data_IF_773778172376
#
_entry.id   IF_773778172376
#
_cell.length_a   1.000
_cell.length_b   1.000
_cell.length_c   1.000
_cell.angle_alpha   90.00
_cell.angle_beta   90.00
_cell.angle_gamma   90.00
#
_symmetry.space_group_name_H-M   'P 1'
#
loop_
_entity.id
_entity.type
_entity.pdbx_description
1 polymer ?
#
# COMPACT_ATOMS: atom_id res chain seq x y z
N UNK A 1 -7.72 23.69 -3.65
CA UNK A 1 -7.17 22.74 -2.54
C UNK A 1 -7.07 21.39 -2.80
N UNK A 2 -5.90 20.75 -2.86
CA UNK A 2 -5.27 19.50 -3.29
C UNK A 2 -4.63 18.79 -2.45
N UNK A 3 -4.14 19.43 -1.07
CA UNK A 3 -3.21 19.42 0.09
C UNK A 3 -3.62 17.72 0.70
N UNK A 4 -4.66 17.58 1.04
CA UNK A 4 -5.43 16.02 1.56
C UNK A 4 -4.33 15.14 0.27
N UNK A 5 -4.78 14.85 -0.48
CA UNK A 5 -4.44 13.75 -1.41
C UNK A 5 -2.19 13.09 -1.16
N UNK A 6 -1.65 14.23 -1.22
CA UNK A 6 -0.19 14.12 -0.89
C UNK A 6 -0.05 13.45 0.61
N UNK A 7 -0.58 14.36 1.48
CA UNK A 7 -0.37 13.57 2.85
C UNK A 7 -0.77 12.15 3.08
N UNK A 8 -2.03 12.05 2.47
CA UNK A 8 -2.20 10.48 2.75
C UNK A 8 -1.67 9.80 2.36
N UNK A 9 -0.90 9.43 0.91
CA UNK A 9 0.39 8.66 0.71
C UNK A 9 1.36 9.34 1.26
N UNK A 10 2.05 9.72 2.24
CA UNK A 10 3.13 10.28 2.58
C UNK A 10 3.11 9.55 4.26
N UNK A 11 1.67 9.97 4.96
CA UNK A 11 1.27 9.24 6.31
C UNK A 11 1.02 7.31 6.48
N UNK A 12 0.20 7.12 5.01
CA UNK A 12 0.41 5.62 4.85
C UNK A 12 1.71 5.02 4.63
N UNK A 13 2.42 6.13 3.90
CA UNK A 13 3.65 4.90 3.43
C UNK A 13 4.86 4.99 4.83
N UNK A 14 4.67 6.09 5.72
CA UNK A 14 5.17 5.89 6.51
C UNK A 14 5.06 4.64 8.10
N UNK A 15 3.49 4.80 7.62
CA UNK A 15 3.04 3.41 8.87
C UNK A 15 3.26 2.10 7.66
N UNK A 16 3.12 2.08 6.70
CA UNK A 16 3.36 0.89 6.16
C UNK A 16 4.71 0.78 6.22
N UNK A 17 5.82 1.15 6.10
CA UNK A 17 7.49 1.24 6.12
C UNK A 17 7.53 0.67 7.69
N UNK A 18 7.05 1.30 8.44
CA UNK A 18 6.60 0.85 10.38
C UNK A 18 6.53 -0.76 9.72
N UNK A 19 4.69 -1.28 9.26
CA UNK A 19 4.55 -2.17 9.74
C UNK A 19 5.49 -3.12 9.02
N UNK A 20 5.79 -3.13 7.43
CA UNK A 20 6.50 -4.11 6.57
C UNK A 20 8.01 -4.28 6.86
N UNK A 21 8.67 -3.52 8.04
CA UNK A 21 10.19 -3.19 8.09
C UNK A 21 10.69 -4.57 8.49
N UNK A 22 12.34 -4.80 7.85
CA UNK A 22 12.91 -6.24 7.61
C UNK A 22 12.06 -7.68 6.70
N UNK A 23 10.92 -6.88 6.23
CA UNK A 23 10.43 -8.12 5.11
C UNK A 23 10.55 -7.72 3.44
N UNK A 24 10.03 -5.98 3.32
CA UNK A 24 9.81 -5.05 2.31
C UNK A 24 10.50 -3.96 2.26
N UNK A 25 10.99 -3.66 1.73
CA UNK A 25 12.27 -2.52 1.55
C UNK A 25 11.16 -0.72 1.17
N UNK A 26 11.49 0.01 1.64
CA UNK A 26 11.05 1.13 2.29
C UNK A 26 10.13 1.95 0.85
N UNK A 27 11.82 1.53 -0.51
CA UNK A 27 11.32 1.82 -2.19
C UNK A 27 9.82 1.23 -2.12
N UNK A 28 9.99 -0.49 -1.71
CA UNK A 28 8.62 -0.97 -2.67
C UNK A 28 7.74 -0.69 -1.75
N UNK A 29 7.59 -0.56 -1.00
CA UNK A 29 6.14 0.20 0.05
C UNK A 29 5.98 1.41 -0.52
N UNK A 30 6.67 2.42 -0.90
CA UNK A 30 6.25 3.81 -1.16
C UNK A 30 5.74 3.67 -2.79
N UNK A 31 6.23 2.44 -3.88
CA UNK A 31 5.92 2.24 -5.24
C UNK A 31 4.28 1.74 -5.03
N UNK A 32 3.89 0.71 -3.53
CA UNK A 32 2.99 0.08 -3.76
C UNK A 32 1.90 1.12 -3.55
N UNK A 33 2.13 2.13 -2.31
CA UNK A 33 1.08 2.79 -1.60
C UNK A 33 0.68 4.06 -3.10
N UNK A 34 2.29 4.30 -3.64
CA UNK A 34 1.56 5.20 -5.03
C UNK A 34 0.78 4.66 -6.10
N UNK A 35 1.19 3.34 -6.55
CA UNK A 35 0.33 2.64 -7.33
C UNK A 35 -0.98 2.34 -6.43
N UNK A 36 -1.53 2.50 -5.50
CA UNK A 36 -2.81 1.93 -4.79
C UNK A 36 -3.44 3.39 -4.95
N UNK A 37 -2.97 4.35 -4.90
CA UNK A 37 -3.45 5.71 -4.89
C UNK A 37 -3.79 6.20 -6.45
N UNK A 38 -2.92 5.74 -7.17
CA UNK A 38 -3.38 5.83 -8.60
C UNK A 38 -4.94 4.87 -8.88
N UNK A 39 -4.72 3.63 -8.72
CA UNK A 39 -6.24 3.17 -8.55
C UNK A 39 -7.26 3.65 -8.22
N UNK A 40 -7.07 4.25 -6.74
CA UNK A 40 -8.21 4.93 -5.94
C UNK A 40 -8.26 6.70 -6.86
N UNK A 41 -7.99 7.33 -7.46
CA UNK A 41 -8.04 8.44 -8.14
C UNK A 41 -9.17 8.08 -9.02
N UNK A 42 -10.52 9.55 -8.55
CA UNK A 42 -11.41 9.50 -9.22
C UNK A 42 -12.41 8.43 -8.90
N UNK A 43 -11.83 7.10 -7.72
CA UNK A 43 -13.32 6.08 -7.54
C UNK A 43 -13.56 6.38 -5.80
N UNK A 44 -13.09 7.13 -5.37
CA UNK A 44 -13.11 7.35 -3.52
C UNK A 44 -13.83 9.02 -3.76
N UNK A 45 -13.90 9.04 -2.43
CA UNK A 45 -14.06 10.23 -1.84
C UNK A 45 -12.45 10.50 -1.16
N UNK A 46 -12.58 12.15 -1.05
CA UNK A 46 -11.48 12.59 -0.69
C UNK A 46 -11.27 12.03 1.22
N UNK A 47 -12.49 12.10 1.54
CA UNK A 47 -12.27 11.75 2.76
C UNK A 47 -11.91 10.07 3.29
N UNK A 48 -12.67 9.54 2.49
CA UNK A 48 -12.43 7.84 2.76
C UNK A 48 -10.93 7.64 2.07
N UNK A 49 -10.37 8.12 1.43
CA UNK A 49 -8.77 8.09 0.55
C UNK A 49 -7.66 7.51 1.94
N UNK A 50 -7.69 8.43 2.41
CA UNK A 50 -6.42 7.95 3.27
C UNK A 50 -6.87 5.66 3.86
N UNK A 51 -8.20 5.66 4.40
CA UNK A 51 -8.39 4.39 5.04
C UNK A 51 -8.21 3.23 3.94
N UNK A 52 -9.34 3.72 2.66
CA UNK A 52 -8.31 2.83 1.56
C UNK A 52 -7.57 2.46 1.12
N UNK A 53 -7.13 3.34 0.77
CA UNK A 53 -5.47 2.91 0.71
C UNK A 53 -4.69 2.39 1.70
N UNK A 54 -4.85 2.50 2.54
CA UNK A 54 -4.04 2.06 3.32
C UNK A 54 -4.40 0.44 3.72
N UNK A 55 -5.79 -0.08 3.74
CA UNK A 55 -6.52 -0.78 3.41
C UNK A 55 -5.78 -1.54 2.27
N UNK A 56 -5.80 -0.80 0.96
CA UNK A 56 -5.55 -1.97 -0.07
C UNK A 56 -3.97 -2.10 -0.48
N UNK A 57 -3.39 -0.96 0.19
CA UNK A 57 -1.69 -1.28 -0.02
C UNK A 57 -1.37 -2.37 0.81
N UNK A 58 -1.98 -2.49 2.31
CA UNK A 58 -1.74 -3.16 2.86
C UNK A 58 -1.98 -4.58 2.49
N UNK A 59 -3.11 -4.91 2.08
CA UNK A 59 -3.39 -6.30 1.29
C UNK A 59 -2.31 -6.59 0.57
N UNK A 60 -2.01 -5.31 -0.78
CA UNK A 60 -1.01 -6.04 -1.50
C UNK A 60 0.29 -6.42 -1.13
N UNK A 61 0.67 -5.59 -0.21
CA UNK A 61 1.91 -5.91 0.44
C UNK A 61 1.86 -7.38 1.10
N UNK A 62 0.98 -7.77 1.69
CA UNK A 62 0.96 -8.77 2.39
C UNK A 62 1.00 -10.06 1.33
N UNK A 63 0.18 -10.13 0.18
CA UNK A 63 -0.12 -10.93 -1.24
C UNK A 63 1.21 -10.86 -1.69
N UNK A 64 1.99 -10.14 -1.74
CA UNK A 64 3.51 -10.25 -1.87
C UNK A 64 4.18 -11.46 -1.13
N UNK A 65 4.41 -11.04 0.13
CA UNK A 65 4.68 -11.97 1.11
C UNK A 65 4.46 -13.13 1.05
N UNK A 66 3.47 -13.64 1.00
CA UNK A 66 2.32 -14.65 0.82
C UNK A 66 2.68 -15.65 -0.98
N UNK A 67 3.17 -14.60 -1.41
CA UNK A 67 3.23 -15.53 -3.16
C UNK A 67 4.81 -16.02 -3.40
N UNK A 68 5.67 -14.73 -2.73
CA UNK A 68 7.19 -15.29 -2.22
C UNK A 68 7.45 -16.43 -1.24
N UNK A 69 5.93 -16.96 -0.44
CA UNK A 69 6.80 -18.41 -0.05
C UNK A 69 5.60 -19.46 -0.82
N UNK A 70 5.38 -19.30 -1.75
CA UNK A 70 5.12 -20.22 -2.78
C UNK A 70 5.76 -21.27 -3.21
N UNK A 71 6.48 -22.42 -2.14
CA UNK A 71 6.86 -23.05 -2.76
C UNK A 71 5.89 -23.86 -3.54
N UNK A 72 5.91 -24.47 -5.06
CA UNK A 72 4.88 -25.56 -5.43
C UNK A 72 5.23 -26.63 -5.04
N UNK A 73 4.37 -26.90 -4.49
CA UNK A 73 4.03 -28.26 -3.76
C UNK A 73 3.42 -29.01 -5.03
N UNK A 74 3.92 -29.65 -6.00
CA UNK A 74 3.67 -30.92 -7.14
C UNK A 74 3.26 -32.00 -6.14
N UNK A 75 1.81 -32.00 -6.61
CA UNK A 75 1.02 -33.51 -6.45
C UNK A 75 0.59 -33.86 -7.68
#
# INVERSE_FOLDING_TARGET
MTVQCHDAVEEVGVWLTGEFSGRVSATTVADVVRATRRDLEGRIATEELGEMLHRMARARLQRMLSADGRIPRSR
#
